data_IF_156361043885
#
_entry.id   IF_156361043885
#
_cell.length_a   1.000
_cell.length_b   1.000
_cell.length_c   1.000
_cell.angle_alpha   90.00
_cell.angle_beta   90.00
_cell.angle_gamma   90.00
#
_symmetry.space_group_name_H-M   'P 1'
#
loop_
_entity.id
_entity.type
_entity.pdbx_description
1 polymer ?
#
# COMPACT_ATOMS: atom_id res chain seq x y z
N UNK A 1 7.65 4.34 18.26
CA UNK A 1 6.37 5.57 18.23
C UNK A 1 6.91 6.85 17.56
N UNK A 2 6.54 7.37 16.75
CA UNK A 2 6.59 8.89 16.66
C UNK A 2 5.55 9.67 17.28
N UNK A 3 5.87 10.32 18.42
CA UNK A 3 5.15 11.21 19.37
C UNK A 3 5.60 12.22 19.49
N UNK A 4 6.68 12.87 18.81
CA UNK A 4 6.87 14.33 19.12
C UNK A 4 6.00 15.15 18.85
N UNK A 5 5.74 15.21 17.33
CA UNK A 5 5.14 15.71 16.18
C UNK A 5 6.49 17.35 15.89
N UNK A 6 7.45 16.50 15.66
CA UNK A 6 8.30 16.55 14.89
C UNK A 6 8.56 15.98 13.77
N UNK A 7 9.05 16.28 12.45
CA UNK A 7 9.18 15.24 10.96
C UNK A 7 10.06 14.00 11.56
N UNK A 8 9.68 13.11 11.43
CA UNK A 8 10.53 11.68 11.25
C UNK A 8 11.62 11.75 10.37
N UNK A 9 12.61 11.34 11.21
CA UNK A 9 14.37 10.98 10.30
C UNK A 9 14.29 10.19 9.16
N UNK A 10 15.18 10.04 8.52
CA UNK A 10 14.98 9.55 7.23
C UNK A 10 15.13 8.14 7.62
N UNK A 11 16.01 7.94 9.33
CA UNK A 11 16.45 6.32 9.34
C UNK A 11 15.46 5.99 10.12
N UNK A 12 14.33 6.80 10.83
CA UNK A 12 13.29 6.74 11.69
C UNK A 12 12.13 6.03 10.02
N UNK A 13 11.79 6.57 9.16
CA UNK A 13 11.14 6.14 8.47
C UNK A 13 11.66 4.82 7.54
N UNK A 14 12.83 4.83 7.56
CA UNK A 14 13.55 3.42 7.00
C UNK A 14 13.34 2.23 7.85
N UNK A 15 13.17 2.53 9.18
CA UNK A 15 12.99 1.13 10.48
C UNK A 15 11.57 1.14 10.34
N UNK A 16 10.55 2.30 9.97
CA UNK A 16 9.35 1.59 10.08
C UNK A 16 8.79 1.21 8.90
N UNK A 17 9.14 1.70 7.96
CA UNK A 17 8.83 1.01 6.56
C UNK A 17 9.29 -0.45 6.27
N UNK A 18 10.76 -0.85 6.66
CA UNK A 18 11.27 -2.41 7.22
C UNK A 18 10.22 -2.99 8.04
N UNK A 19 9.87 -2.74 9.35
CA UNK A 19 9.19 -3.70 9.81
C UNK A 19 7.42 -3.42 9.43
N UNK A 20 7.14 -2.87 8.34
CA UNK A 20 5.68 -2.80 7.84
C UNK A 20 5.87 -3.25 6.67
N UNK A 21 7.39 -4.39 6.18
CA UNK A 21 7.69 -4.80 5.25
C UNK A 21 7.06 -4.02 4.16
N UNK A 22 7.30 -2.78 4.06
CA UNK A 22 6.60 -1.25 3.03
C UNK A 22 7.32 -1.98 1.45
N UNK A 23 8.52 -2.70 1.50
CA UNK A 23 8.67 -2.79 0.24
C UNK A 23 8.47 -3.89 -0.65
N UNK A 24 8.59 -4.88 0.34
CA UNK A 24 7.95 -6.48 -0.10
C UNK A 24 6.30 -6.46 -0.56
N UNK A 25 5.80 -5.54 0.41
CA UNK A 25 4.09 -5.62 0.07
C UNK A 25 4.06 -4.29 -0.70
N UNK A 26 4.83 -3.89 -1.46
CA UNK A 26 4.49 -3.01 -2.47
C UNK A 26 4.78 -3.90 -4.13
N UNK A 27 5.74 -4.35 -3.70
CA UNK A 27 5.81 -5.07 -4.56
C UNK A 27 5.09 -6.03 -4.97
N UNK A 28 4.54 -7.24 -3.97
CA UNK A 28 3.47 -8.06 -3.91
C UNK A 28 2.08 -7.39 -4.38
N UNK A 29 1.92 -5.97 -4.50
CA UNK A 29 0.62 -5.09 -4.82
C UNK A 29 0.99 -4.58 -6.90
N UNK A 30 2.66 -4.60 -7.33
CA UNK A 30 2.35 -4.48 -8.25
C UNK A 30 2.02 -5.82 -9.00
N UNK A 31 2.82 -6.96 -8.39
CA UNK A 31 2.47 -8.40 -8.98
C UNK A 31 1.08 -8.68 -9.02
N UNK A 32 0.26 -8.77 -8.35
CA UNK A 32 -1.17 -8.70 -8.08
C UNK A 32 -1.67 -7.94 -8.92
N UNK A 33 -1.66 -6.53 -9.36
CA UNK A 33 -2.02 -5.52 -10.25
C UNK A 33 -1.77 -5.37 -11.64
N UNK A 34 -0.44 -6.35 -12.20
CA UNK A 34 0.09 -6.99 -13.12
C UNK A 34 -0.86 -8.00 -13.68
N UNK A 35 -0.95 -9.21 -12.88
CA UNK A 35 -1.44 -10.50 -13.03
C UNK A 35 -3.58 -9.78 -13.31
N UNK A 36 -3.69 -8.85 -13.18
CA UNK A 36 -4.90 -8.53 -13.06
C UNK A 36 -5.57 -7.57 -14.12
N UNK A 37 -4.10 -6.72 -15.05
CA UNK A 37 -3.96 -6.21 -16.07
C UNK A 37 -4.05 -7.36 -16.89
N UNK A 38 -3.52 -7.99 -16.68
CA UNK A 38 -3.38 -9.70 -17.89
C UNK A 38 -4.26 -10.23 -18.13
N UNK A 39 -4.74 -10.90 -17.05
CA UNK A 39 -6.40 -11.73 -17.05
C UNK A 39 -7.47 -10.71 -17.51
N UNK A 40 -7.65 -9.64 -17.04
CA UNK A 40 -8.49 -8.64 -17.25
C UNK A 40 -8.68 -8.36 -18.82
N UNK A 41 -7.80 -8.01 -19.74
CA UNK A 41 -8.26 -8.25 -20.71
C UNK A 41 -8.39 -9.13 -21.88
N UNK A 42 -8.03 -10.42 -21.39
CA UNK A 42 -8.91 -11.67 -21.25
C UNK A 42 -10.43 -11.75 -21.14
N UNK A 43 -11.20 -11.16 -20.09
CA UNK A 43 -11.84 -11.44 -19.46
C UNK A 43 -13.53 -11.54 -20.04
N UNK A 44 -14.43 -11.66 -20.11
CA UNK A 44 -15.59 -11.75 -20.53
C UNK A 44 -16.19 -10.59 -20.06
N UNK A 45 -17.22 -9.85 -20.29
CA UNK A 45 -18.16 -8.97 -19.75
C UNK A 45 -18.88 -9.41 -18.99
N UNK A 46 -19.37 -10.68 -18.98
CA UNK A 46 -20.42 -11.48 -18.55
C UNK A 46 -19.64 -12.70 -17.52
N UNK A 47 -20.12 -12.62 -15.98
CA UNK A 47 -19.30 -13.69 -15.31
C UNK A 47 -18.64 -12.80 -13.98
N UNK A 48 -18.17 -14.02 -13.19
CA UNK A 48 -17.07 -13.63 -12.35
C UNK A 48 -15.49 -12.71 -13.11
N UNK A 49 -15.13 -11.75 -12.57
CA UNK A 49 -13.75 -11.57 -13.47
C UNK A 49 -13.02 -12.09 -11.98
N UNK A 50 -11.87 -12.54 -12.72
CA UNK A 50 -10.50 -13.09 -12.19
C UNK A 50 -9.61 -12.29 -11.73
N UNK A 51 -9.51 -11.18 -12.72
CA UNK A 51 -8.99 -9.60 -12.55
C UNK A 51 -8.89 -8.81 -11.09
N UNK A 52 -10.35 -9.51 -10.66
CA UNK A 52 -11.25 -8.65 -9.81
C UNK A 52 -10.73 -9.25 -8.19
N UNK A 53 -10.21 -10.31 -7.66
CA UNK A 53 -9.76 -11.13 -7.26
C UNK A 53 -8.09 -10.86 -7.15
N UNK A 54 -7.51 -10.98 -7.47
CA UNK A 54 -5.71 -9.92 -7.87
C UNK A 54 -6.24 -8.53 -7.51
N UNK A 55 -7.06 -7.84 -7.78
CA UNK A 55 -7.97 -6.19 -7.26
C UNK A 55 -8.04 -6.26 -6.07
N UNK A 56 -8.47 -7.23 -5.45
CA UNK A 56 -8.98 -7.64 -4.21
C UNK A 56 -7.44 -7.66 -2.67
N UNK A 57 -6.55 -8.45 -3.37
CA UNK A 57 -5.28 -8.66 -2.83
C UNK A 57 -4.56 -7.59 -2.84
N UNK A 58 -4.08 -7.38 -3.87
CA UNK A 58 -3.74 -5.72 -3.67
C UNK A 58 -4.19 -5.06 -2.91
N UNK A 59 -5.64 -4.40 -3.10
CA UNK A 59 -6.25 -3.73 -2.06
C UNK A 59 -5.60 -3.94 -0.52
N UNK A 60 -6.18 -5.49 0.11
CA UNK A 60 -5.86 -6.12 1.18
C UNK A 60 -4.32 -5.26 1.75
N UNK A 61 -3.45 -5.74 0.56
CA UNK A 61 -2.28 -5.69 1.17
C UNK A 61 -1.65 -4.33 1.55
N UNK A 62 -2.06 -3.23 0.14
CA UNK A 62 -1.79 -1.84 0.73
C UNK A 62 -2.71 -1.62 1.99
N UNK A 63 -3.70 -1.86 2.14
CA UNK A 63 -4.59 -1.59 3.43
C UNK A 63 -3.86 -1.83 4.38
N UNK A 64 -3.12 -2.84 4.29
CA UNK A 64 -2.51 -3.80 5.62
C UNK A 64 -1.29 -2.91 6.25
N UNK A 65 -0.59 -2.33 4.54
CA UNK A 65 0.75 -1.75 5.13
C UNK A 65 0.41 -0.24 5.39
N UNK A 66 -0.11 0.66 4.71
CA UNK A 66 -0.84 2.02 5.50
C UNK A 66 -1.06 2.08 6.30
N UNK A 67 -2.15 1.05 7.03
CA UNK A 67 -2.25 0.93 9.08
C UNK A 67 -1.20 0.77 9.24
N UNK A 68 -0.24 0.21 8.79
CA UNK A 68 0.67 -0.56 9.96
C UNK A 68 1.76 0.99 10.10
N UNK A 69 2.29 1.67 8.67
CA UNK A 69 2.76 3.13 9.01
C UNK A 69 2.28 3.64 9.60
N UNK A 70 0.77 4.39 9.20
CA UNK A 70 -0.15 4.82 10.27
C UNK A 70 -0.15 4.59 11.98
N UNK A 71 -0.25 3.58 12.22
CA UNK A 71 0.17 3.06 13.71
C UNK A 71 1.25 3.05 14.10
N UNK A 72 2.73 3.36 13.45
CA UNK A 72 4.32 3.73 13.73
C UNK A 72 4.11 5.10 13.48
N UNK A 73 3.31 5.79 13.62
CA UNK A 73 3.17 7.20 13.40
C UNK A 73 3.52 8.23 12.07
N UNK A 74 3.47 6.90 10.99
CA UNK A 74 4.05 7.80 9.79
C UNK A 74 2.66 7.88 8.83
N UNK A 75 1.75 8.36 9.18
CA UNK A 75 0.54 9.37 8.70
C UNK A 75 1.02 9.73 7.08
N UNK A 76 0.86 8.73 6.18
CA UNK A 76 0.49 10.09 5.28
C UNK A 76 -0.92 11.21 5.00
N UNK A 77 -0.78 11.88 6.33
CA UNK A 77 -1.10 12.86 6.09
C UNK A 77 -0.68 14.42 5.25
N UNK A 78 -0.66 14.46 4.08
CA UNK A 78 -0.64 15.44 3.11
C UNK A 78 -0.60 16.86 4.18
N UNK A 79 0.17 17.64 4.50
CA UNK A 79 -0.09 18.84 5.16
C UNK A 79 -0.84 19.37 4.32
N UNK A 80 -1.80 20.03 5.13
CA UNK A 80 -2.30 20.73 4.41
C UNK A 80 -1.82 22.45 3.75
N UNK A 81 -1.75 22.47 2.59
CA UNK A 81 -1.25 23.80 1.86
C UNK A 81 -1.80 25.19 2.15
N UNK A 82 -2.21 25.13 3.27
CA UNK A 82 -2.24 26.79 3.82
C UNK A 82 -1.48 27.65 3.16
N UNK A 83 -2.06 28.33 1.83
CA UNK A 83 -1.71 29.34 1.55
C UNK A 83 -1.54 30.74 1.94
#
# INVERSE_FOLDING_TARGET
>A
MLNTGEPASPEQVIAVKHHCRYDENIQLVSEYMGMAISVGRYESQFGSKASAGYINKASELMTQVTQCLHDNGLSTREKPVHG
#
